data_IF_045422698848
#
_entry.id   IF_045422698848
#
_cell.length_a   1.000
_cell.length_b   1.000
_cell.length_c   1.000
_cell.angle_alpha   90.00
_cell.angle_beta   90.00
_cell.angle_gamma   90.00
#
_symmetry.space_group_name_H-M   'P 1'
#
loop_
_entity.id
_entity.type
_entity.pdbx_description
1 polymer ?
#
# COMPACT_ATOMS: atom_id res chain seq x y z
N UNK A 1 9.31 11.40 -11.56
CA UNK A 1 7.96 10.71 -10.01
C UNK A 1 8.25 11.94 -9.10
N UNK A 2 7.05 11.78 -8.70
CA UNK A 2 6.64 12.29 -7.61
C UNK A 2 6.47 11.07 -6.42
N UNK A 3 6.90 11.80 -5.01
CA UNK A 3 6.97 10.46 -4.16
C UNK A 3 6.53 10.99 -2.43
N UNK A 4 5.44 10.68 -1.86
CA UNK A 4 5.73 11.15 -0.16
C UNK A 4 5.77 10.14 0.31
N UNK A 5 6.19 9.84 1.94
CA UNK A 5 6.48 8.86 2.69
C UNK A 5 6.64 9.11 3.76
N UNK A 6 6.60 8.07 4.76
CA UNK A 6 6.20 8.09 6.05
C UNK A 6 7.20 7.58 6.97
N UNK A 7 7.36 7.64 8.21
CA UNK A 7 8.30 7.38 9.21
C UNK A 7 7.29 6.52 9.88
N UNK A 8 7.11 5.39 10.27
CA UNK A 8 6.14 4.47 10.81
C UNK A 8 7.47 3.94 12.58
N UNK A 9 7.17 3.80 13.66
CA UNK A 9 7.27 3.34 14.42
C UNK A 9 6.65 1.53 14.59
N UNK A 10 6.84 1.06 13.44
CA UNK A 10 6.69 -0.67 13.33
C UNK A 10 7.95 -1.59 12.09
N UNK A 11 7.80 -2.20 13.01
CA UNK A 11 8.86 -3.30 11.63
C UNK A 11 8.73 -2.69 9.84
N UNK A 12 9.59 -3.26 8.90
CA UNK A 12 9.69 -2.95 7.74
C UNK A 12 8.35 -4.69 7.53
N UNK A 13 8.36 -5.46 7.80
CA UNK A 13 7.84 -6.96 7.66
C UNK A 13 6.44 -6.60 7.47
N UNK A 14 6.03 -5.73 9.20
CA UNK A 14 4.92 -5.76 9.00
C UNK A 14 4.13 -4.51 8.49
N UNK A 15 4.64 -3.41 7.78
CA UNK A 15 4.56 -2.45 6.82
C UNK A 15 3.99 -3.18 5.21
N UNK A 16 4.92 -4.32 5.06
CA UNK A 16 5.09 -4.61 3.91
C UNK A 16 3.82 -6.48 3.91
N UNK A 17 3.22 -6.77 4.87
CA UNK A 17 2.58 -7.46 5.16
C UNK A 17 1.30 -6.71 4.94
N UNK A 18 0.82 -5.21 5.39
CA UNK A 18 -0.09 -4.91 5.25
C UNK A 18 -0.60 -4.07 3.27
N UNK A 19 0.76 -4.10 3.27
CA UNK A 19 0.82 -3.30 1.86
C UNK A 19 0.45 -4.79 0.74
N UNK A 20 0.72 -5.83 1.05
CA UNK A 20 0.62 -7.03 0.15
C UNK A 20 -0.99 -7.59 0.83
N UNK A 21 -1.52 -7.43 1.35
CA UNK A 21 -2.88 -8.20 2.38
C UNK A 21 -3.55 -7.40 1.22
N UNK A 22 -4.40 -8.31 0.33
CA UNK A 22 -5.16 -7.11 -0.45
C UNK A 22 -6.65 -6.81 -0.01
N UNK A 23 -6.95 -7.65 1.85
CA UNK A 23 -8.17 -7.78 1.74
C UNK A 23 -8.17 -6.53 3.41
N UNK A 24 -6.89 -6.26 3.14
CA UNK A 24 -6.40 -4.88 3.92
C UNK A 24 -6.55 -3.65 3.19
N UNK A 25 -6.61 -3.47 1.82
CA UNK A 25 -6.44 -2.33 0.96
C UNK A 25 -7.37 -1.24 1.36
N UNK A 26 -8.76 -1.83 1.95
CA UNK A 26 -9.50 -0.68 1.76
C UNK A 26 -9.38 0.21 3.23
N UNK A 27 -8.72 -0.38 4.18
CA UNK A 27 -8.01 0.07 5.50
C UNK A 27 -7.44 1.39 5.41
N UNK A 28 -6.09 0.92 4.15
CA UNK A 28 -5.53 2.26 4.19
C UNK A 28 -5.34 3.16 2.88
N UNK A 29 -6.19 2.49 1.72
CA UNK A 29 -6.28 2.69 0.39
C UNK A 29 -7.94 3.76 0.17
N UNK A 30 -7.94 5.57 0.06
CA UNK A 30 -8.97 5.68 0.42
C UNK A 30 -9.82 5.29 -0.76
N UNK A 31 -8.90 5.58 -2.24
CA UNK A 31 -9.81 5.33 -3.01
C UNK A 31 -10.51 4.06 -3.49
N UNK A 32 -9.99 3.02 -2.68
CA UNK A 32 -10.45 1.40 -2.67
C UNK A 32 -11.28 1.25 -1.93
N UNK A 33 -12.84 0.67 -2.05
CA UNK A 33 -13.80 0.39 -1.36
C UNK A 33 -13.63 -1.43 -1.50
N UNK A 34 -13.32 -1.90 -2.32
CA UNK A 34 -13.45 -3.75 -2.42
C UNK A 34 -12.26 -4.11 -3.33
N UNK A 35 -11.69 -4.98 -2.92
CA UNK A 35 -10.78 -5.79 -3.22
C UNK A 35 -11.15 -7.44 -4.30
N UNK A 36 -10.87 -7.61 -5.47
CA UNK A 36 -11.16 -9.18 -6.01
C UNK A 36 -9.84 -9.58 -6.30
N UNK A 37 -9.35 -10.68 -5.70
CA UNK A 37 -8.02 -11.41 -6.45
C UNK A 37 -7.77 -12.52 -6.29
N UNK A 38 -6.69 -13.01 -7.16
CA UNK A 38 -6.99 -13.89 -7.15
C UNK A 38 -6.07 -15.21 -5.62
N UNK A 39 -5.54 -14.09 -4.76
CA UNK A 39 -4.83 -15.02 -3.80
C UNK A 39 -4.92 -13.58 -2.47
N UNK A 40 -5.50 -13.44 -1.24
CA UNK A 40 -5.37 -12.42 -0.16
C UNK A 40 -4.01 -11.96 -0.09
N UNK A 41 -2.36 -12.45 -0.91
CA UNK A 41 -1.60 -11.77 -0.73
C UNK A 41 -1.23 -11.60 -2.38
N UNK A 42 -0.38 -10.30 -2.87
CA UNK A 42 -0.17 -10.51 -4.41
C UNK A 42 1.21 -10.60 -3.96
N UNK A 43 1.83 -10.84 -5.26
CA UNK A 43 3.10 -11.27 -5.59
C UNK A 43 3.38 -11.19 -7.27
N UNK A 44 4.05 -11.54 -7.47
CA UNK A 44 4.90 -11.07 -9.22
C UNK A 44 3.75 -11.86 -9.74
N UNK A 45 3.19 -10.54 -10.96
CA UNK A 45 2.00 -10.72 -11.93
C UNK A 45 0.64 -10.89 -11.36
N UNK A 46 0.18 -10.86 -9.75
CA UNK A 46 -0.86 -10.53 -9.32
C UNK A 46 -1.76 -9.49 -10.22
N UNK A 47 -3.12 -10.36 -10.49
CA UNK A 47 -4.29 -9.75 -10.96
C UNK A 47 -5.24 -9.84 -10.53
N UNK A 48 -6.21 -8.52 -10.39
CA UNK A 48 -7.62 -9.27 -10.19
C UNK A 48 -8.35 -7.74 -10.37
N UNK A 49 -9.49 -7.11 -9.53
CA UNK A 49 -9.93 -5.64 -9.46
C UNK A 49 -10.15 -5.16 -8.49
N UNK A 50 -10.10 -3.82 -8.76
CA UNK A 50 -10.25 -2.72 -7.31
C UNK A 50 -11.90 -2.60 -7.65
N UNK A 51 -12.85 -2.14 -6.52
CA UNK A 51 -14.07 -1.11 -6.80
C UNK A 51 -13.68 0.18 -6.01
N UNK A 52 -13.81 1.34 -6.73
CA UNK A 52 -13.34 2.89 -6.43
C UNK A 52 -14.76 2.99 -5.31
N UNK A 53 -14.97 3.95 -4.93
CA UNK A 53 -15.52 4.60 -3.60
C UNK A 53 -17.18 4.77 -4.36
N UNK A 54 -16.78 5.15 -6.21
CA UNK A 54 -18.22 5.57 -6.35
C UNK A 54 -18.69 4.02 -6.99
N UNK A 55 -18.25 2.66 -6.77
CA UNK A 55 -18.84 1.72 -7.10
C UNK A 55 -18.23 1.26 -8.45
N UNK A 56 -17.46 1.62 -8.92
CA UNK A 56 -16.73 1.41 -10.76
C UNK A 56 -15.69 0.05 -9.82
N UNK A 57 -15.90 -0.54 -10.84
CA UNK A 57 -15.03 -1.75 -10.75
C UNK A 57 -13.59 -1.70 -11.52
N UNK A 58 -12.32 -1.75 -11.70
CA UNK A 58 -11.39 -1.76 -12.37
C UNK A 58 -10.66 -3.13 -12.16
N UNK A 59 -9.75 -3.17 -13.28
CA UNK A 59 -9.03 -4.56 -13.60
C UNK A 59 -7.36 -4.00 -12.91
N UNK A 60 -6.69 -4.61 -12.08
CA UNK A 60 -5.38 -4.28 -11.71
C UNK A 60 -3.92 -5.56 -12.34
N UNK A 61 -3.13 -5.03 -12.61
CA UNK A 61 -2.17 -6.08 -12.71
C UNK A 61 -0.93 -5.80 -11.75
N UNK A 62 0.01 -6.16 -11.46
CA UNK A 62 1.23 -6.30 -10.58
C UNK A 62 2.23 -5.77 -11.78
N UNK A 63 2.94 -5.12 -11.92
CA UNK A 63 3.76 -4.80 -13.15
C UNK A 63 5.08 -4.98 -12.86
N UNK A 64 5.67 -4.78 -10.98
CA UNK A 64 6.24 -5.05 -10.22
C UNK A 64 6.62 -5.28 -9.21
N UNK A 65 7.46 -6.55 -8.62
CA UNK A 65 7.68 -6.97 -7.54
C UNK A 65 8.84 -7.74 -7.06
N UNK A 66 9.22 -6.71 -5.47
CA UNK A 66 10.78 -7.11 -5.28
C UNK A 66 10.30 -7.30 -3.72
N UNK A 67 10.10 -9.05 -3.28
CA UNK A 67 9.65 -8.86 -1.88
C UNK A 67 10.18 -8.37 -0.87
N UNK A 68 9.08 -7.71 0.04
CA UNK A 68 9.97 -7.22 1.19
C UNK A 68 10.18 -5.71 0.73
N UNK A 69 10.25 -4.87 -0.47
CA UNK A 69 10.87 -3.59 -0.68
C UNK A 69 10.08 -3.31 -1.40
N UNK A 70 9.37 -3.00 -2.79
CA UNK A 70 8.73 -2.66 -3.64
C UNK A 70 7.80 -3.82 -4.28
N UNK A 71 6.69 -3.17 -4.99
CA UNK A 71 5.43 -3.33 -6.14
C UNK A 71 4.70 -2.16 -6.02
N UNK A 72 4.47 -2.65 -7.83
CA UNK A 72 3.89 -1.46 -8.30
C UNK A 72 3.06 -1.95 -9.61
N UNK A 73 2.23 -1.03 -9.74
CA UNK A 73 0.75 -1.59 -10.69
C UNK A 73 0.36 -0.71 -11.42
N UNK A 74 -0.64 -1.49 -12.72
CA UNK A 74 -1.53 -0.90 -13.55
C UNK A 74 -2.64 -0.97 -13.08
N UNK A 75 -3.74 0.37 -12.98
CA UNK A 75 -5.32 0.17 -13.31
C UNK A 75 -5.38 0.30 -14.44
N UNK A 76 -6.29 -0.21 -15.07
CA UNK A 76 -7.21 -0.39 -16.56
C UNK A 76 -6.41 0.03 -17.21
N UNK A 77 -5.52 -0.61 -17.38
CA UNK A 77 -4.03 -0.87 -18.21
C UNK A 77 -3.03 0.56 -18.17
N UNK A 78 -3.12 1.06 -16.84
CA UNK A 78 -2.78 2.66 -16.73
C UNK A 78 -1.68 2.42 -15.38
N UNK A 79 -0.36 3.16 -15.70
CA UNK A 79 0.80 2.82 -14.85
C UNK A 79 0.19 3.68 -13.21
N UNK A 80 0.03 3.29 -12.53
CA UNK A 80 -0.41 3.86 -11.31
C UNK A 80 0.38 4.21 -10.31
N UNK A 81 -0.08 3.71 -8.80
CA UNK A 81 1.30 3.79 -8.11
C UNK A 81 1.88 3.07 -7.73
N UNK A 82 3.46 3.28 -7.33
CA UNK A 82 4.47 2.52 -6.67
C UNK A 82 4.67 3.01 -5.36
N UNK A 83 4.75 1.63 -4.73
CA UNK A 83 4.81 1.17 -2.98
C UNK A 83 6.27 0.86 -2.46
N UNK A 84 6.92 1.37 -1.87
CA UNK A 84 8.42 0.54 -1.26
C UNK A 84 8.25 0.83 0.07
N UNK A 85 9.20 0.20 0.84
CA UNK A 85 9.11 -0.37 2.39
C UNK A 85 10.97 -0.17 2.26
N UNK A 86 11.01 0.74 3.15
CA UNK A 86 12.53 0.67 3.61
C UNK A 86 12.51 0.50 4.81
N UNK A 87 13.71 -0.02 5.33
CA UNK A 87 13.69 -0.66 6.87
C UNK A 87 14.99 1.00 7.59
N UNK A 88 14.73 0.97 8.62
CA UNK A 88 15.11 1.87 8.97
C UNK A 88 15.40 1.67 10.72
N UNK A 89 15.75 0.24 10.70
CA UNK A 89 16.06 -0.34 12.09
C UNK A 89 14.72 -1.67 12.44
N UNK A 90 15.14 -2.54 13.40
CA UNK A 90 14.28 -3.43 13.61
C UNK A 90 12.79 -3.25 13.98
N UNK A 91 12.56 -1.93 14.46
CA UNK A 91 11.31 -1.72 14.76
C UNK A 91 10.88 -0.39 14.48
N UNK A 92 11.64 0.30 13.09
CA UNK A 92 11.23 1.73 12.41
C UNK A 92 11.18 1.08 11.24
N UNK A 93 10.44 1.92 9.74
CA UNK A 93 10.13 1.44 8.70
C UNK A 93 9.92 2.76 7.96
N UNK A 94 10.02 3.00 6.47
CA UNK A 94 9.71 4.50 5.81
C UNK A 94 8.65 3.62 4.97
N UNK A 95 7.64 4.00 4.59
CA UNK A 95 6.92 3.65 3.83
C UNK A 95 6.54 4.81 2.82
N UNK A 96 7.08 4.62 1.36
CA UNK A 96 6.56 5.35 0.14
C UNK A 96 6.10 5.01 -0.76
N UNK A 97 5.30 6.20 -1.29
CA UNK A 97 4.27 6.11 -2.46
C UNK A 97 4.88 6.77 -3.55
N UNK A 98 4.94 6.21 -4.39
CA UNK A 98 5.71 7.27 -6.01
C UNK A 98 4.44 6.99 -7.00
N UNK A 99 3.92 8.39 -7.60
CA UNK A 99 2.90 8.85 -8.70
C UNK A 99 3.90 9.13 -9.56
N UNK A 100 3.49 8.90 -11.31
CA UNK A 100 4.16 9.66 -12.22
C UNK A 100 3.47 10.98 -11.97
N UNK A 101 4.46 12.18 -13.50
CA UNK A 101 3.98 13.23 -12.68
C UNK A 101 2.64 13.76 -13.41
N UNK A 102 2.03 13.13 -14.59
CA UNK A 102 0.70 13.04 -14.87
C UNK A 102 -0.23 13.27 -13.70
N UNK A 103 -0.29 12.53 -12.79
CA UNK A 103 -0.76 11.91 -11.90
C UNK A 103 -0.47 12.64 -10.48
N UNK A 104 -0.08 13.90 -10.50
CA UNK A 104 0.17 14.64 -8.91
C UNK A 104 -1.09 15.22 -8.24
N UNK A 105 -1.91 15.34 -8.73
CA UNK A 105 -3.26 15.48 -7.85
C UNK A 105 -3.56 14.59 -6.78
N UNK A 106 -2.99 13.45 -7.71
CA UNK A 106 -2.90 12.05 -6.74
C UNK A 106 -2.35 11.98 -5.63
N UNK A 107 -1.48 12.65 -5.16
CA UNK A 107 -0.36 12.52 -4.96
C UNK A 107 -0.56 12.97 -2.86
N UNK A 108 -2.20 13.62 -3.25
CA UNK A 108 -2.87 13.70 -2.38
C UNK A 108 -3.22 12.68 -1.27
N UNK A 109 -4.21 11.72 -1.86
CA UNK A 109 -4.59 10.16 -1.67
C UNK A 109 -4.07 9.82 -1.12
N UNK A 110 -2.13 9.59 -1.91
CA UNK A 110 -1.26 9.17 -0.91
C UNK A 110 -0.64 9.15 0.14
N UNK A 111 -0.71 10.29 0.07
CA UNK A 111 -0.34 11.31 1.36
C UNK A 111 -1.34 10.24 2.45
N UNK A 112 -2.36 10.96 2.38
CA UNK A 112 -3.38 10.37 3.30
C UNK A 112 -3.41 8.74 3.54
N UNK A 113 -2.88 8.10 2.48
CA UNK A 113 -3.15 6.43 2.63
C UNK A 113 -1.84 6.47 3.73
N UNK A 114 -0.77 6.92 3.01
CA UNK A 114 0.53 6.61 3.97
C UNK A 114 0.45 6.90 5.54
N UNK A 115 -0.38 7.80 6.10
CA UNK A 115 -0.37 8.38 6.66
C UNK A 115 -1.76 7.34 7.92
N UNK A 116 -2.77 6.80 6.99
CA UNK A 116 -3.17 5.86 7.43
C UNK A 116 -2.93 4.82 7.68
N UNK A 117 -1.89 3.96 6.76
CA UNK A 117 -1.18 2.90 7.53
C UNK A 117 0.11 3.34 8.53
N UNK A 118 0.70 4.55 8.44
CA UNK A 118 1.61 4.96 10.00
C UNK A 118 0.22 4.80 11.58
N UNK A 119 -0.88 4.98 11.34
CA UNK A 119 -1.36 4.90 12.18
C UNK A 119 -2.39 3.20 12.55
N UNK A 120 -2.61 2.64 11.84
CA UNK A 120 -3.21 1.15 12.04
C UNK A 120 -1.50 0.57 12.41
N UNK A 121 -0.77 0.88 12.27
CA UNK A 121 0.89 -0.17 12.16
C UNK A 121 0.76 0.25 13.51
N UNK A 122 1.59 1.52 13.82
CA UNK A 122 1.79 1.94 15.10
C UNK A 122 0.51 1.58 16.46
N UNK A 123 -1.07 1.72 16.08
CA UNK A 123 -2.00 1.19 17.09
C UNK A 123 -1.53 -0.22 17.13
N UNK A 124 -1.21 -0.88 16.29
CA UNK A 124 -1.42 -2.70 16.60
C UNK A 124 -0.44 -2.86 16.79
N UNK A 125 1.08 -2.13 17.47
CA UNK A 125 2.41 -2.38 17.97
C UNK A 125 1.87 -1.83 19.59
N UNK A 126 1.65 -1.31 19.80
CA UNK A 126 1.03 -1.00 21.03
C UNK A 126 -0.13 -1.69 21.43
N UNK A 127 -1.15 -2.07 20.86
CA UNK A 127 -2.06 -3.43 21.37
C UNK A 127 -0.74 -4.68 21.31
N UNK A 128 0.03 -4.76 20.52
CA UNK A 128 0.72 -6.01 20.98
C UNK A 128 1.78 -6.05 22.44
N UNK A 129 2.47 -4.76 22.33
CA UNK A 129 3.27 -4.37 23.45
C UNK A 129 2.15 -4.34 25.03
N UNK A 130 1.03 -4.41 24.68
CA UNK A 130 0.09 -3.87 25.81
C UNK A 130 -0.71 -5.61 26.24
N UNK A 131 -0.10 -6.81 25.68
CA UNK A 131 -0.55 -8.06 25.64
C UNK A 131 0.37 -9.06 25.65
N UNK A 132 1.90 -8.63 25.75
CA UNK A 132 2.79 -9.10 26.23
C UNK A 132 3.23 -9.88 27.83
#
# INVERSE_FOLDING_TARGET
MLATGVEILAPASAAWELLTDTSRWPQWGPSVSRVESTGQFIGPGSSGRVQTIIGVWLPFRVTEFVAGHRWDWEVAGIPATGHRVESLGPDRCRVVFEVPLLAAPYLAVCRLAAQRIRSILEQEQLHHEQHR
#
